data_IF_524252469150
#
_entry.id   IF_524252469150
#
_cell.length_a   1.000
_cell.length_b   1.000
_cell.length_c   1.000
_cell.angle_alpha   90.00
_cell.angle_beta   90.00
_cell.angle_gamma   90.00
#
_symmetry.space_group_name_H-M   'P 1'
#
loop_
_entity.id
_entity.type
_entity.pdbx_description
1 polymer ?
#
# COMPACT_ATOMS: atom_id res chain seq x y z
N UNK A 1 3.50 4.25 -16.16
CA UNK A 1 2.19 4.32 -16.41
C UNK A 1 1.33 4.84 -15.26
N UNK A 2 0.25 5.76 -14.75
CA UNK A 2 -0.17 5.93 -13.57
C UNK A 2 -1.63 5.27 -13.59
N UNK A 3 -2.33 4.72 -12.44
CA UNK A 3 -3.06 3.74 -12.69
C UNK A 3 -4.93 4.33 -13.34
N UNK A 4 -4.44 5.48 -12.91
CA UNK A 4 -6.01 6.55 -14.14
C UNK A 4 -5.55 5.97 -15.49
N UNK A 5 -4.22 6.00 -15.99
CA UNK A 5 -4.32 5.70 -17.76
C UNK A 5 -4.39 4.67 -18.21
N UNK A 6 -4.10 3.28 -16.93
CA UNK A 6 -4.15 2.32 -17.26
C UNK A 6 -6.01 1.96 -16.88
N UNK A 7 -6.56 2.16 -16.08
CA UNK A 7 -8.01 2.25 -15.95
C UNK A 7 -8.68 2.57 -17.12
N UNK A 8 -8.32 3.98 -17.76
CA UNK A 8 -8.94 4.70 -18.87
C UNK A 8 -9.15 3.31 -19.89
N UNK A 9 -7.63 2.84 -20.12
CA UNK A 9 -7.18 1.13 -20.78
C UNK A 9 -8.02 0.41 -20.98
N UNK A 10 -8.42 -0.10 -19.91
CA UNK A 10 -9.38 -1.16 -19.13
C UNK A 10 -11.23 -0.95 -19.50
N UNK A 11 -11.21 0.08 -19.83
CA UNK A 11 -12.59 0.82 -19.96
C UNK A 11 -12.59 1.28 -21.77
N UNK A 12 -11.77 0.93 -22.50
CA UNK A 12 -11.72 1.12 -23.50
C UNK A 12 -11.94 0.19 -24.66
N UNK A 13 -12.85 0.90 -25.81
CA UNK A 13 -13.38 -0.10 -26.67
C UNK A 13 -11.91 -0.11 -27.80
N UNK A 14 -11.29 -1.08 -27.68
CA UNK A 14 -10.55 -1.66 -29.09
C UNK A 14 -11.00 -2.07 -29.94
N UNK A 15 -10.73 -1.31 -31.04
CA UNK A 15 -11.17 -3.15 -32.23
C UNK A 15 -9.93 -4.52 -32.21
N UNK A 16 -10.85 -5.08 -32.28
CA UNK A 16 -9.92 -6.87 -32.25
C UNK A 16 -8.41 -6.30 -32.92
N UNK A 17 -7.99 -5.69 -33.64
CA UNK A 17 -6.66 -6.05 -34.06
C UNK A 17 -5.69 -4.71 -33.42
N UNK A 18 -6.05 -4.00 -32.23
CA UNK A 18 -5.61 -3.37 -31.67
C UNK A 18 -5.97 -2.77 -30.19
N UNK A 19 -5.94 -4.13 -29.47
CA UNK A 19 -5.97 -4.29 -28.37
C UNK A 19 -4.61 -4.39 -27.73
N UNK A 20 -4.65 -3.22 -26.85
CA UNK A 20 -3.04 -3.51 -26.05
C UNK A 20 -2.96 -3.77 -24.90
N UNK A 21 -4.12 -4.94 -24.54
CA UNK A 21 -4.14 -5.37 -23.05
C UNK A 21 -4.16 -6.81 -23.65
N UNK A 22 -4.14 -7.51 -25.10
CA UNK A 22 -4.48 -8.43 -25.56
C UNK A 22 -3.38 -9.50 -25.34
N UNK A 23 -1.97 -8.73 -25.31
CA UNK A 23 -0.91 -9.45 -24.66
C UNK A 23 -0.41 -9.15 -23.00
N UNK A 24 -1.32 -8.72 -22.41
CA UNK A 24 -0.97 -8.16 -21.01
C UNK A 24 -0.91 -9.54 -19.96
N UNK A 25 0.14 -10.23 -19.41
CA UNK A 25 0.71 -10.88 -18.62
C UNK A 25 0.36 -10.67 -17.43
N UNK A 26 0.74 -9.52 -16.79
CA UNK A 26 1.24 -9.08 -15.91
C UNK A 26 1.09 -7.42 -15.39
N UNK A 27 0.48 -7.16 -14.38
CA UNK A 27 0.41 -5.33 -14.24
C UNK A 27 0.98 -5.68 -12.28
N UNK A 28 1.67 -4.74 -12.18
CA UNK A 28 2.08 -4.34 -11.02
C UNK A 28 1.69 -2.91 -10.63
N UNK A 29 0.70 -3.04 -9.48
CA UNK A 29 0.04 -1.94 -8.32
C UNK A 29 0.80 -1.39 -7.31
N UNK A 30 2.33 -0.40 -7.58
CA UNK A 30 3.09 -0.43 -6.40
C UNK A 30 1.98 0.80 -5.70
N UNK A 31 2.35 1.29 -4.61
CA UNK A 31 1.51 2.16 -3.61
C UNK A 31 0.52 1.54 -3.30
N UNK A 32 -0.09 0.44 -3.28
CA UNK A 32 -1.63 0.12 -3.09
C UNK A 32 -2.26 0.60 -1.90
N UNK A 33 -1.94 0.93 -1.11
CA UNK A 33 -2.76 1.72 0.24
C UNK A 33 -3.44 3.08 -0.34
N UNK A 34 -3.07 3.46 -1.54
CA UNK A 34 -3.46 4.39 -1.46
C UNK A 34 -5.34 4.41 -1.98
N UNK A 35 -5.42 2.88 -2.10
CA UNK A 35 -6.75 2.63 -2.00
C UNK A 35 -7.83 2.97 -0.88
N UNK A 36 -6.99 3.30 0.24
CA UNK A 36 -7.54 3.41 1.34
C UNK A 36 -8.01 5.14 0.86
N UNK A 37 -7.57 5.94 0.28
CA UNK A 37 -7.75 7.49 0.15
C UNK A 37 -9.04 7.66 -0.83
N UNK A 38 -9.50 8.44 0.10
CA UNK A 38 -10.86 8.81 -0.35
C UNK A 38 -11.58 9.28 -1.75
N UNK A 39 -10.22 9.73 -2.21
CA UNK A 39 -10.57 10.64 -3.63
C UNK A 39 -10.10 9.51 -4.68
N UNK A 40 -8.95 8.92 -4.85
CA UNK A 40 -8.35 8.16 -5.25
C UNK A 40 -8.77 6.25 -5.16
N UNK A 41 -9.48 6.36 -4.26
CA UNK A 41 -9.59 5.03 -3.88
C UNK A 41 -10.31 3.70 -5.04
N UNK A 42 -11.10 4.53 -5.44
CA UNK A 42 -12.04 4.54 -6.65
C UNK A 42 -11.23 3.75 -8.04
N UNK A 43 -10.43 4.19 -8.06
CA UNK A 43 -9.74 4.08 -9.60
C UNK A 43 -8.82 3.01 -9.10
N UNK A 44 -8.41 2.95 -8.14
CA UNK A 44 -7.80 1.63 -8.00
C UNK A 44 -8.72 0.23 -7.93
N UNK A 45 -9.57 0.49 -7.16
CA UNK A 45 -10.85 -0.77 -7.10
C UNK A 45 -11.46 -0.58 -8.41
N UNK A 46 -11.51 0.21 -9.55
CA UNK A 46 -12.09 -0.46 -10.70
C UNK A 46 -10.92 -1.01 -11.40
N UNK A 47 -9.69 -0.24 -11.41
CA UNK A 47 -8.61 -1.30 -11.93
C UNK A 47 -8.26 -2.85 -11.47
N UNK A 48 -8.69 -3.04 -10.57
CA UNK A 48 -8.63 -4.11 -10.06
C UNK A 48 -9.74 -5.42 -10.65
N UNK A 49 -10.75 -4.64 -10.69
CA UNK A 49 -11.78 -5.25 -11.39
C UNK A 49 -12.08 -5.39 -12.38
N UNK A 50 -12.27 -4.73 -12.96
CA UNK A 50 -11.85 -4.76 -14.76
C UNK A 50 -10.80 -5.29 -15.45
N UNK A 51 -9.36 -5.42 -14.48
CA UNK A 51 -8.37 -5.97 -15.17
C UNK A 51 -8.95 -7.47 -15.25
N UNK A 52 -8.38 -8.43 -16.40
CA UNK A 52 -8.67 -9.20 -17.22
C UNK A 52 -8.25 -10.42 -16.59
N UNK A 53 -8.85 -11.25 -16.29
CA UNK A 53 -8.68 -12.51 -15.33
C UNK A 53 -7.91 -13.06 -15.14
N UNK A 54 -7.08 -13.62 -16.95
CA UNK A 54 -5.76 -14.06 -17.30
C UNK A 54 -4.67 -13.41 -16.92
N UNK A 55 -5.16 -12.10 -16.78
CA UNK A 55 -3.87 -11.16 -15.99
C UNK A 55 -3.40 -11.37 -14.80
N UNK A 56 -2.34 -11.70 -14.26
CA UNK A 56 -1.36 -11.81 -12.44
C UNK A 56 -1.38 -10.29 -12.36
N UNK A 57 -2.42 -9.54 -11.23
CA UNK A 57 -1.99 -8.85 -10.11
C UNK A 57 -0.78 -8.90 -9.19
N UNK A 58 0.46 -7.84 -9.22
CA UNK A 58 1.04 -8.17 -8.08
C UNK A 58 0.60 -6.71 -7.85
N UNK A 59 0.03 -6.39 -6.25
CA UNK A 59 0.16 -5.52 -5.70
C UNK A 59 0.96 -5.07 -4.43
N UNK A 60 2.00 -4.37 -4.34
CA UNK A 60 3.09 -3.66 -3.83
C UNK A 60 2.45 -2.63 -2.57
N UNK A 61 2.68 -2.60 -1.64
CA UNK A 61 2.46 -1.75 -0.68
C UNK A 61 3.24 -1.53 0.85
N UNK A 62 3.52 -0.30 1.48
CA UNK A 62 4.74 -0.40 2.65
C UNK A 62 3.38 -0.92 3.59
N UNK A 63 2.95 -0.31 4.49
CA UNK A 63 2.06 -1.01 5.72
C UNK A 63 0.79 -0.79 5.47
N UNK A 64 -0.13 -2.47 5.01
CA UNK A 64 -1.89 -1.68 5.59
C UNK A 64 -2.44 -2.17 7.14
N UNK A 65 -2.73 -1.87 7.51
CA UNK A 65 -3.54 -2.08 8.83
C UNK A 65 -5.00 -3.51 8.24
N UNK A 66 -5.39 -3.75 7.33
CA UNK A 66 -6.01 -4.24 6.38
C UNK A 66 -5.85 -5.32 5.64
N UNK A 67 -4.22 -5.92 5.99
CA UNK A 67 -3.70 -6.34 4.60
C UNK A 67 -5.21 -7.72 4.01
N UNK A 68 -4.96 -8.76 5.18
CA UNK A 68 -6.15 -9.73 5.02
C UNK A 68 -7.63 -9.67 4.23
N UNK A 69 -7.91 -8.45 4.66
CA UNK A 69 -9.34 -8.09 4.00
C UNK A 69 -9.44 -7.25 2.68
N UNK A 70 -8.06 -6.58 2.65
CA UNK A 70 -7.82 -6.75 1.10
C UNK A 70 -7.58 -7.55 0.13
N UNK A 71 -7.00 -8.67 0.89
CA UNK A 71 -6.65 -10.41 0.25
C UNK A 71 -7.64 -10.82 0.16
N UNK A 72 -8.57 -11.22 0.43
CA UNK A 72 -9.61 -11.44 0.67
C UNK A 72 -10.67 -10.60 -0.27
N UNK A 73 -10.52 -9.46 -0.47
CA UNK A 73 -11.85 -9.10 -1.26
C UNK A 73 -11.24 -9.06 -2.66
N UNK A 74 -9.41 -8.55 -3.07
CA UNK A 74 -9.14 -9.33 -4.03
C UNK A 74 -9.20 -10.36 -4.58
N UNK A 75 -9.64 -11.44 -3.36
CA UNK A 75 -9.76 -12.92 -3.95
C UNK A 75 -11.15 -13.16 -4.88
N UNK A 76 -12.24 -12.48 -4.35
CA UNK A 76 -13.23 -12.76 -4.46
C UNK A 76 -13.86 -11.71 -6.03
N UNK A 77 -12.92 -11.01 -6.57
CA UNK A 77 -13.26 -9.63 -7.47
C UNK A 77 -12.41 -10.68 -8.50
N UNK A 78 -11.07 -10.71 -8.56
CA UNK A 78 -10.15 -11.05 -9.79
C UNK A 78 -9.74 -12.46 -9.91
N UNK A 79 -9.54 -13.14 -8.53
CA UNK A 79 -8.66 -14.65 -8.64
C UNK A 79 -8.16 -15.00 -7.10
N UNK A 80 -7.48 -16.05 -7.42
CA UNK A 80 -7.12 -16.41 -6.00
C UNK A 80 -5.75 -15.75 -6.10
N UNK A 81 -5.38 -15.30 -4.33
CA UNK A 81 -4.44 -14.19 -4.09
C UNK A 81 -3.87 -14.70 -3.00
N UNK A 82 -2.68 -14.51 -3.09
CA UNK A 82 -1.63 -15.06 -2.02
C UNK A 82 -1.31 -13.73 -1.03
N UNK A 83 -0.97 -13.15 0.16
CA UNK A 83 -0.73 -12.30 1.12
C UNK A 83 0.69 -12.76 1.39
N UNK A 84 1.31 -11.87 0.67
CA UNK A 84 2.90 -12.42 1.38
C UNK A 84 3.93 -10.96 2.51
N UNK A 85 3.88 -10.69 3.40
CA UNK A 85 3.89 -10.10 4.44
C UNK A 85 5.43 -10.33 5.03
N UNK A 86 5.81 -9.17 5.33
CA UNK A 86 7.53 -9.23 5.81
C UNK A 86 7.43 -8.10 6.39
N UNK A 87 7.99 -8.06 8.13
CA UNK A 87 8.61 -7.29 8.92
C UNK A 87 9.69 -6.85 8.86
N UNK A 88 11.23 -7.56 8.02
CA UNK A 88 12.13 -7.16 8.20
C UNK A 88 12.06 -5.78 7.00
N UNK A 89 12.58 -5.16 7.85
CA UNK A 89 13.59 -3.75 6.99
C UNK A 89 14.79 -3.56 6.34
N UNK A 90 14.90 -3.42 5.84
CA UNK A 90 16.25 -3.52 4.78
C UNK A 90 17.36 -2.14 5.53
N UNK A 91 16.63 -0.83 6.16
CA UNK A 91 17.07 -0.20 6.68
C UNK A 91 16.33 0.37 8.20
N UNK A 92 16.85 0.14 9.09
CA UNK A 92 16.05 0.73 10.72
C UNK A 92 15.74 1.74 10.68
N UNK A 93 14.36 2.62 10.67
CA UNK A 93 13.92 3.63 11.37
C UNK A 93 14.25 3.98 12.58
N UNK A 94 14.60 4.99 13.21
CA UNK A 94 14.67 5.80 14.46
C UNK A 94 14.11 7.01 14.52
N UNK A 95 13.01 6.96 15.68
CA UNK A 95 11.53 7.66 15.52
C UNK A 95 12.37 8.56 16.69
N UNK A 96 12.39 10.25 16.48
CA UNK A 96 12.85 11.14 17.14
C UNK A 96 11.84 12.05 17.09
N UNK A 97 11.45 12.91 18.53
CA UNK A 97 10.71 13.96 18.43
C UNK A 97 11.34 15.14 18.58
N UNK A 98 11.05 15.60 18.18
CA UNK A 98 11.67 17.40 17.97
C UNK A 98 10.82 18.76 18.78
N UNK A 99 11.91 18.61 19.72
CA UNK A 99 11.15 19.98 20.70
C UNK A 99 11.77 21.09 20.74
N UNK A 100 11.27 22.25 21.07
CA UNK A 100 12.02 23.73 21.35
C UNK A 100 13.27 23.70 22.00
N UNK A 101 13.59 22.12 23.33
CA UNK A 101 14.71 21.79 23.88
C UNK A 101 15.91 20.86 23.36
N UNK A 102 15.16 20.31 21.83
CA UNK A 102 16.57 20.07 21.88
C UNK A 102 15.73 18.21 20.68
N UNK A 103 16.11 17.60 20.58
CA UNK A 103 16.32 15.86 19.76
C UNK A 103 15.36 15.08 21.31
N UNK A 104 14.72 14.50 21.00
CA UNK A 104 14.13 13.08 22.09
C UNK A 104 14.15 11.98 21.67
N UNK A 105 14.21 10.68 21.54
CA UNK A 105 13.80 9.27 21.14
C UNK A 105 12.21 9.30 21.49
N UNK A 106 11.63 9.03 20.68
CA UNK A 106 10.56 8.69 20.34
C UNK A 106 10.08 7.23 21.17
N UNK A 107 10.68 6.41 21.10
CA UNK A 107 10.58 5.37 21.68
C UNK A 107 11.83 4.61 22.39
N UNK A 108 11.73 3.69 23.86
CA UNK A 108 12.75 3.82 24.27
C UNK A 108 12.90 2.08 24.02
N UNK A 109 14.40 1.78 24.62
CA UNK A 109 15.50 0.99 23.90
C UNK A 109 14.63 -0.24 23.73
N UNK A 110 13.43 -0.66 24.38
CA UNK A 110 12.53 -1.64 24.55
C UNK A 110 11.54 -1.44 23.09
N UNK A 111 11.16 -0.53 22.39
CA UNK A 111 10.20 -0.02 21.28
C UNK A 111 9.17 0.43 22.23
N UNK A 112 9.06 0.71 23.62
CA UNK A 112 7.89 1.46 23.88
C UNK A 112 7.54 2.72 23.66
N UNK A 113 6.45 3.59 23.44
CA UNK A 113 6.52 4.92 23.58
C UNK A 113 7.27 5.45 24.10
N UNK A 114 7.67 6.40 24.92
CA UNK A 114 8.24 7.29 25.68
C UNK A 114 7.44 8.53 26.06
N UNK A 115 6.36 8.56 26.72
CA UNK A 115 5.47 9.34 27.07
C UNK A 115 6.21 10.88 27.67
N UNK A 116 6.34 11.67 27.26
CA UNK A 116 6.92 12.80 27.65
C UNK A 116 5.59 14.09 27.98
N UNK A 117 5.51 13.40 28.95
CA UNK A 117 3.88 14.57 29.86
C UNK A 117 4.39 15.26 30.76
N UNK A 118 5.73 14.94 31.25
CA UNK A 118 6.13 16.65 32.26
C UNK A 118 8.05 16.55 31.95
N UNK A 119 8.19 17.90 32.58
CA UNK A 119 9.12 18.01 32.29
C UNK A 119 10.31 17.38 33.39
N UNK A 120 9.94 16.76 33.98
CA UNK A 120 10.45 15.41 34.67
C UNK A 120 10.60 14.15 34.62
N UNK A 121 9.66 13.93 33.23
CA UNK A 121 10.26 12.75 32.62
C UNK A 121 11.37 12.39 32.19
N UNK A 122 11.76 13.27 32.07
CA UNK A 122 13.05 12.86 30.98
C UNK A 122 14.37 12.16 31.80
N UNK A 123 14.44 11.54 32.91
CA UNK A 123 15.18 10.61 33.88
C UNK A 123 14.82 9.60 33.89
N UNK A 124 13.68 8.89 33.22
CA UNK A 124 13.10 7.46 33.26
C UNK A 124 12.98 6.71 31.89
N UNK A 125 13.55 7.62 30.90
CA UNK A 125 13.54 7.05 29.39
C UNK A 125 14.94 6.39 29.21
#
# INVERSE_FOLDING_TARGET
MTTEIFRNMLYGEFDEFDDPLENLESVILDECHYMNDPQRGTVWEETIIHCPSRTQIIALSATIANADQLQNWIEKVHGPTVLINSHKRPVPLDFIFCSVKGLHPLLNNKGNGCLLYTSDAADDC
#
